data_IF_880943041761
#
_entry.id   IF_880943041761
#
_cell.length_a   1.000
_cell.length_b   1.000
_cell.length_c   1.000
_cell.angle_alpha   90.00
_cell.angle_beta   90.00
_cell.angle_gamma   90.00
#
_symmetry.space_group_name_H-M   'P 1'
#
loop_
_entity.id
_entity.type
_entity.pdbx_description
1 polymer ?
#
# COMPACT_ATOMS: atom_id res chain seq x y z
N UNK A 1 -2.68 -21.15 -27.29
CA UNK A 1 -4.05 -20.85 -26.64
C UNK A 1 -3.06 -20.34 -25.80
N UNK A 2 -3.60 -19.08 -25.50
CA UNK A 2 -2.89 -18.38 -24.45
C UNK A 2 -3.79 -18.83 -23.24
N UNK A 3 -3.32 -19.37 -22.18
CA UNK A 3 -3.85 -20.34 -20.78
C UNK A 3 -4.41 -18.97 -20.01
N UNK A 4 -5.80 -18.68 -20.20
CA UNK A 4 -6.55 -18.30 -18.69
C UNK A 4 -6.53 -17.05 -18.36
N UNK A 5 -6.05 -16.18 -19.58
CA UNK A 5 -5.65 -14.67 -18.88
C UNK A 5 -7.23 -14.16 -18.37
N UNK A 6 -7.40 -14.55 -17.11
CA UNK A 6 -8.56 -13.53 -16.61
C UNK A 6 -8.34 -12.28 -16.27
N UNK A 7 -9.47 -11.07 -16.30
CA UNK A 7 -9.41 -10.01 -15.67
C UNK A 7 -9.89 -9.94 -14.44
N UNK A 8 -9.11 -9.21 -13.41
CA UNK A 8 -9.58 -9.15 -11.97
C UNK A 8 -9.92 -7.42 -12.01
N UNK A 9 -10.61 -7.06 -11.47
CA UNK A 9 -11.59 -6.15 -11.38
C UNK A 9 -11.37 -5.90 -9.72
N UNK A 10 -10.53 -4.82 -9.41
CA UNK A 10 -10.03 -4.64 -7.88
C UNK A 10 -10.95 -2.92 -7.82
N UNK A 11 -10.73 -2.92 -6.29
CA UNK A 11 -10.92 -1.91 -5.69
C UNK A 11 -10.06 -1.17 -5.02
N UNK A 12 -10.10 -0.08 -5.07
CA UNK A 12 -9.11 0.51 -3.98
C UNK A 12 -9.89 1.01 -2.72
N UNK A 13 -9.57 0.71 -1.66
CA UNK A 13 -10.22 0.84 -0.51
C UNK A 13 -11.75 0.83 -0.31
N UNK A 14 -12.10 1.74 0.54
CA UNK A 14 -14.28 1.63 0.81
C UNK A 14 -14.55 2.26 -0.81
N UNK A 15 -13.88 2.38 -1.57
CA UNK A 15 -13.94 3.06 -2.89
C UNK A 15 -15.28 2.30 -4.18
N UNK A 16 -16.04 2.80 -4.51
CA UNK A 16 -17.04 2.20 -5.72
C UNK A 16 -16.29 2.11 -6.60
N UNK A 17 -15.08 2.90 -7.41
CA UNK A 17 -14.42 2.69 -8.61
C UNK A 17 -13.79 1.00 -8.16
N UNK A 18 -14.15 0.93 -9.43
CA UNK A 18 -13.35 -0.61 -9.74
C UNK A 18 -12.33 -0.29 -11.20
N UNK A 19 -11.47 -1.71 -11.05
CA UNK A 19 -10.45 -0.98 -12.16
C UNK A 19 -9.61 -2.51 -12.44
N UNK A 20 -10.19 -2.54 -13.96
CA UNK A 20 -9.75 -3.97 -14.71
C UNK A 20 -7.81 -4.12 -14.74
N UNK A 21 -7.47 -4.88 -13.98
CA UNK A 21 -5.99 -5.62 -14.80
C UNK A 21 -6.07 -7.26 -15.05
N UNK A 22 -5.34 -7.38 -15.85
CA UNK A 22 -5.15 -8.74 -16.27
C UNK A 22 -4.58 -9.80 -14.90
N UNK A 23 -4.70 -10.93 -14.64
CA UNK A 23 -4.30 -11.42 -13.30
C UNK A 23 -3.02 -11.94 -13.73
N UNK A 24 -2.21 -12.24 -15.21
CA UNK A 24 -0.93 -12.04 -15.12
C UNK A 24 -0.63 -14.12 -14.90
N UNK A 25 -1.40 -14.66 -15.22
CA UNK A 25 -1.51 -16.34 -14.81
C UNK A 25 -1.70 -16.52 -13.25
N UNK A 26 -1.64 -15.39 -12.41
CA UNK A 26 -1.84 -16.00 -11.05
C UNK A 26 -3.20 -15.92 -10.63
N UNK A 27 -3.44 -17.14 -9.99
CA UNK A 27 -4.53 -17.99 -9.34
C UNK A 27 -5.27 -17.02 -8.05
N UNK A 28 -6.27 -16.02 -8.18
CA UNK A 28 -6.73 -14.86 -7.59
C UNK A 28 -8.42 -15.06 -7.24
N UNK A 29 -8.65 -14.90 -6.04
CA UNK A 29 -10.09 -15.16 -5.55
C UNK A 29 -10.67 -13.53 -5.80
N UNK A 30 -11.85 -13.35 -5.95
CA UNK A 30 -13.07 -12.48 -4.99
C UNK A 30 -12.84 -12.18 -4.20
N UNK A 31 -12.48 -11.40 -3.59
CA UNK A 31 -11.70 -10.86 -2.04
C UNK A 31 -10.59 -10.68 -1.50
N UNK A 32 -10.14 -11.73 -2.32
CA UNK A 32 -8.17 -11.72 -2.09
C UNK A 32 -7.50 -9.83 -2.26
N UNK A 33 -6.48 -10.20 -1.14
CA UNK A 33 -5.94 -8.65 -1.43
C UNK A 33 -4.41 -9.62 -2.64
N UNK A 34 -4.55 -8.56 -3.41
CA UNK A 34 -3.29 -8.47 -5.05
C UNK A 34 -2.45 -6.82 -4.54
N UNK A 35 -1.33 -7.32 -5.42
CA UNK A 35 -0.67 -5.85 -5.29
C UNK A 35 -0.87 -5.43 -6.71
N UNK A 36 -1.07 -3.95 -7.04
CA UNK A 36 -1.14 -3.59 -8.90
C UNK A 36 0.04 -2.42 -8.72
N UNK A 37 0.81 -2.32 -10.06
CA UNK A 37 1.44 -1.22 -10.50
C UNK A 37 0.23 -0.26 -10.66
N UNK A 38 1.10 1.21 -9.86
CA UNK A 38 0.29 2.30 -10.46
C UNK A 38 1.36 3.21 -10.12
N UNK A 39 1.43 3.46 -11.56
CA UNK A 39 2.08 5.18 -11.36
C UNK A 39 3.59 4.80 -10.54
N UNK A 40 4.25 3.49 -10.99
CA UNK A 40 5.73 3.66 -10.47
C UNK A 40 5.68 3.30 -9.00
N UNK A 41 4.65 3.39 -8.21
CA UNK A 41 4.25 2.42 -6.97
C UNK A 41 3.31 0.51 -7.20
N UNK A 42 3.80 0.24 -6.20
CA UNK A 42 2.92 -1.11 -6.03
C UNK A 42 2.16 -0.47 -4.84
N UNK A 43 0.85 -0.75 -4.99
CA UNK A 43 -0.89 -0.65 -4.66
C UNK A 43 -1.20 -1.82 -3.95
N UNK A 44 -1.61 -1.75 -3.04
CA UNK A 44 -2.36 -3.24 -2.55
C UNK A 44 -3.96 -2.87 -2.53
N UNK A 45 -4.65 -3.97 -3.22
CA UNK A 45 -5.97 -3.69 -3.53
C UNK A 45 -6.71 -4.97 -3.18
N UNK A 46 -8.03 -4.87 -3.47
CA UNK A 46 -9.13 -6.01 -3.61
C UNK A 46 -9.39 -6.33 -4.48
N UNK A 47 -9.58 -7.73 -4.85
CA UNK A 47 -10.22 -8.38 -5.85
C UNK A 47 -12.20 -8.16 -5.73
N UNK A 48 -12.37 -6.93 -6.28
CA UNK A 48 -14.09 -7.05 -6.26
C UNK A 48 -14.67 -8.03 -7.24
N UNK A 49 -13.91 -7.74 -8.60
CA UNK A 49 -15.01 -9.40 -9.27
C UNK A 49 -13.82 -9.85 -10.61
N UNK A 50 -13.85 -10.82 -10.81
CA UNK A 50 -13.18 -11.75 -11.84
C UNK A 50 -14.04 -12.20 -12.79
N UNK A 51 -13.69 -11.43 -13.88
CA UNK A 51 -14.14 -11.55 -15.71
C UNK A 51 -13.15 -12.48 -16.18
N UNK A 52 -14.10 -12.85 -17.38
CA UNK A 52 -13.24 -13.84 -18.40
C UNK A 52 -12.99 -12.72 -19.63
N UNK A 53 -13.15 -11.87 -19.92
CA UNK A 53 -12.69 -10.63 -20.91
C UNK A 53 -13.01 -9.43 -20.68
N UNK A 54 -12.12 -8.40 -20.66
CA UNK A 54 -12.22 -6.93 -20.47
C UNK A 54 -11.41 -6.58 -21.58
N UNK A 55 -12.06 -5.24 -22.31
CA UNK A 55 -11.10 -4.59 -23.49
C UNK A 55 -10.37 -3.19 -23.18
N UNK A 56 -10.60 -3.09 -21.39
CA UNK A 56 -10.06 -2.08 -21.06
C UNK A 56 -8.50 -2.29 -19.68
N UNK A 57 -8.81 -3.09 -19.77
CA UNK A 57 -7.35 -4.07 -18.82
C UNK A 57 -6.14 -3.80 -19.87
N UNK A 58 -5.45 -3.31 -19.49
CA UNK A 58 -4.02 -2.60 -19.68
C UNK A 58 -2.73 -3.42 -19.16
N UNK A 59 -2.87 -3.44 -18.17
CA UNK A 59 -1.96 -4.18 -17.00
C UNK A 59 -2.37 -5.26 -16.45
N UNK A 60 -0.95 -5.96 -16.23
CA UNK A 60 -1.59 -7.14 -15.32
C UNK A 60 -1.26 -6.78 -13.82
N UNK A 61 -1.49 -7.54 -12.70
CA UNK A 61 -1.50 -7.45 -11.59
C UNK A 61 0.39 -8.07 -11.23
N UNK A 62 1.03 -7.25 -10.18
CA UNK A 62 2.39 -7.66 -10.04
C UNK A 62 2.21 -8.02 -9.06
N UNK A 63 1.89 -9.05 -8.14
CA UNK A 63 1.78 -9.84 -7.25
C UNK A 63 0.91 -9.92 -6.36
N UNK A 64 0.59 -10.97 -6.02
CA UNK A 64 -0.29 -11.93 -4.60
C UNK A 64 0.15 -10.97 -3.58
N UNK A 65 -0.62 -10.61 -2.78
CA UNK A 65 -0.82 -9.77 -1.30
C UNK A 65 -1.12 -10.89 -0.62
N UNK A 66 0.69 -11.59 -0.25
CA UNK A 66 0.63 -12.97 0.93
C UNK A 66 0.13 -12.00 2.91
N UNK A 67 0.41 -10.41 2.52
CA UNK A 67 0.31 -9.84 3.97
C UNK A 67 -1.15 -10.08 4.44
N UNK A 68 -1.28 -10.21 5.96
CA UNK A 68 -2.10 -10.45 6.88
C UNK A 68 -2.16 -9.14 7.46
N UNK A 69 -3.61 -8.69 7.52
CA UNK A 69 -4.40 -7.26 7.63
C UNK A 69 -3.48 -7.04 9.17
N UNK A 70 -3.05 -7.31 9.93
CA UNK A 70 -2.18 -7.30 11.08
C UNK A 70 -1.08 -6.92 10.41
N UNK A 71 -0.10 -7.60 9.28
CA UNK A 71 0.86 -6.93 9.07
C UNK A 71 1.39 -6.26 8.06
N UNK A 72 -0.31 -5.33 7.73
CA UNK A 72 -0.16 -4.15 7.42
C UNK A 72 -0.86 -2.89 8.28
N UNK A 73 -1.64 -3.17 9.32
CA UNK A 73 -1.72 -2.13 10.37
C UNK A 73 -0.58 -2.10 10.92
N UNK A 74 0.33 -2.69 11.08
CA UNK A 74 1.64 -2.19 11.54
C UNK A 74 2.38 -1.57 10.95
N UNK A 75 1.83 -0.14 10.77
CA UNK A 75 2.69 0.49 10.09
C UNK A 75 4.08 1.30 10.58
N UNK A 76 4.07 0.64 11.56
CA UNK A 76 5.22 1.10 12.47
C UNK A 76 5.35 0.04 13.86
N UNK A 77 6.04 -0.88 13.68
CA UNK A 77 6.24 -1.76 15.35
C UNK A 77 7.45 -0.78 15.70
N UNK A 78 8.18 -0.11 15.28
CA UNK A 78 9.17 1.18 15.86
C UNK A 78 9.10 2.62 15.71
N UNK A 79 7.34 2.95 15.83
CA UNK A 79 7.54 4.66 15.24
C UNK A 79 6.46 5.74 16.38
N UNK A 80 6.80 5.05 17.34
CA UNK A 80 5.85 5.97 18.36
C UNK A 80 6.56 7.12 18.26
N UNK A 81 6.16 8.04 17.39
CA UNK A 81 7.11 9.32 17.52
C UNK A 81 6.21 9.77 19.00
N UNK A 82 6.67 9.35 20.19
CA UNK A 82 6.39 10.33 21.37
C UNK A 82 6.58 11.68 21.45
N UNK A 83 4.97 12.61 20.92
CA UNK A 83 4.80 13.75 21.25
C UNK A 83 4.61 14.56 22.53
N UNK A 84 6.06 15.38 22.45
CA UNK A 84 5.25 15.82 23.91
C UNK A 84 3.68 16.58 24.28
N UNK A 85 3.10 17.26 25.04
CA UNK A 85 1.91 17.85 25.21
C UNK A 85 2.07 19.25 24.15
N UNK A 86 3.26 19.82 24.10
CA UNK A 86 3.62 20.69 23.58
C UNK A 86 3.96 21.04 22.30
N UNK A 87 4.08 19.50 21.05
CA UNK A 87 4.35 19.26 19.86
C UNK A 87 5.68 19.26 19.58
N UNK A 88 6.20 18.74 20.70
CA UNK A 88 7.70 18.86 20.68
C UNK A 88 8.20 16.92 20.14
N UNK A 89 8.94 16.69 19.52
CA UNK A 89 9.30 15.25 18.56
C UNK A 89 10.06 14.50 19.95
N UNK A 90 10.07 13.80 20.84
CA UNK A 90 10.61 12.88 21.37
C UNK A 90 11.45 12.06 21.46
N UNK A 91 13.09 11.51 21.62
CA UNK A 91 13.29 10.43 21.00
C UNK A 91 12.90 9.13 21.90
N UNK A 92 13.16 8.24 21.93
CA UNK A 92 13.00 6.74 22.30
C UNK A 92 13.40 6.84 23.74
N UNK A 93 14.16 7.48 24.05
CA UNK A 93 14.32 7.85 25.90
C UNK A 93 13.26 8.57 26.94
N UNK A 94 12.37 9.44 25.52
CA UNK A 94 12.04 10.23 26.35
C UNK A 94 12.50 11.52 26.15
N UNK A 95 13.64 12.02 26.08
CA UNK A 95 14.04 13.26 26.21
C UNK A 95 13.96 14.05 24.48
N UNK A 96 13.96 15.46 24.40
CA UNK A 96 13.34 16.31 23.62
C UNK A 96 14.41 15.84 22.14
N UNK A 97 14.13 15.74 21.08
CA UNK A 97 15.03 15.77 20.19
C UNK A 97 15.56 17.53 19.82
N UNK A 98 16.61 17.81 20.11
CA UNK A 98 17.16 18.75 20.31
C UNK A 98 18.01 18.89 18.59
N UNK A 99 17.22 18.85 17.66
CA UNK A 99 17.85 19.18 16.81
C UNK A 99 18.21 20.76 16.06
N UNK A 100 18.86 21.58 17.02
CA UNK A 100 18.62 23.03 16.56
C UNK A 100 20.27 23.17 17.18
N UNK A 101 21.30 22.65 16.94
CA UNK A 101 23.02 23.08 16.58
C UNK A 101 23.10 23.40 15.64
N UNK A 102 23.71 24.74 15.43
CA UNK A 102 24.19 25.66 15.02
C UNK A 102 23.86 26.09 13.71
N UNK A 103 23.54 27.57 13.86
CA UNK A 103 24.85 28.56 13.24
C UNK A 103 24.20 30.26 13.20
N UNK A 104 25.09 30.80 14.20
CA UNK A 104 24.84 32.72 14.11
C UNK A 104 25.69 33.24 15.16
N UNK A 105 27.10 33.23 15.23
CA UNK A 105 27.95 34.11 16.16
C UNK A 105 27.50 35.48 17.25
N UNK A 106 28.41 35.99 17.59
CA UNK A 106 28.69 36.67 19.21
C UNK A 106 28.76 37.87 18.61
N UNK A 107 28.04 38.69 19.65
CA UNK A 107 28.15 40.05 19.83
C UNK A 107 27.84 40.29 21.59
#
# INVERSE_FOLDING_TARGET
>A
MQPDQKIVAVKFGESDKTYDYFSGGLDVAVGQRVMVPMRGREISVEVAEIKDHSEVAKVAIARRDVRTDEQRAEKHPNGAHVWAPDGTMLDEDGNMFTAFANQGEPA
#
